data_IF_407601265763
#
_entry.id   IF_407601265763
#
_cell.length_a   1.000
_cell.length_b   1.000
_cell.length_c   1.000
_cell.angle_alpha   90.00
_cell.angle_beta   90.00
_cell.angle_gamma   90.00
#
_symmetry.space_group_name_H-M   'P 1'
#
loop_
_entity.id
_entity.type
_entity.pdbx_description
1 polymer ?
#
# COMPACT_ATOMS: atom_id res chain seq x y z
N UNK A 1 -9.19 5.69 23.56
CA UNK A 1 -9.45 4.64 22.40
C UNK A 1 -9.24 5.15 21.02
N UNK A 2 -8.20 5.00 20.64
CA UNK A 2 -8.21 4.85 19.16
C UNK A 2 -8.98 4.42 18.00
N UNK A 3 -9.73 5.29 17.42
CA UNK A 3 -11.26 4.88 16.06
C UNK A 3 -10.63 4.84 14.90
N UNK A 4 -9.40 4.10 13.78
CA UNK A 4 -8.72 4.53 12.91
C UNK A 4 -9.89 4.70 11.81
N UNK A 5 -11.04 3.92 12.13
CA UNK A 5 -11.85 3.95 11.13
C UNK A 5 -13.10 4.84 10.99
N UNK A 6 -13.45 5.51 11.72
CA UNK A 6 -14.29 6.83 12.70
C UNK A 6 -13.37 8.00 12.45
N UNK A 7 -12.25 8.48 12.43
CA UNK A 7 -11.21 10.01 12.11
C UNK A 7 -11.25 10.02 10.57
N UNK A 8 -11.62 8.49 9.77
CA UNK A 8 -11.89 8.68 7.98
C UNK A 8 -13.06 9.18 7.71
N UNK A 9 -14.20 9.34 8.38
CA UNK A 9 -15.57 9.67 8.54
C UNK A 9 -16.38 10.75 9.30
N UNK A 10 -15.58 11.22 10.05
CA UNK A 10 -15.57 12.47 11.45
C UNK A 10 -16.45 13.59 10.63
N UNK A 11 -15.67 13.87 9.20
CA UNK A 11 -16.35 15.43 8.98
C UNK A 11 -17.90 14.65 8.39
N UNK A 12 -18.77 13.16 8.76
CA UNK A 12 -19.56 13.00 7.79
C UNK A 12 -20.73 12.51 8.57
N UNK A 13 -20.00 12.38 9.78
CA UNK A 13 -20.84 11.77 10.86
C UNK A 13 -20.40 11.76 12.54
N UNK A 14 -21.65 11.93 13.04
CA UNK A 14 -21.07 11.86 14.84
C UNK A 14 -20.95 10.34 15.17
N UNK A 15 -20.22 10.66 16.19
CA UNK A 15 -19.86 9.39 16.71
C UNK A 15 -21.05 8.15 16.96
N UNK A 16 -22.16 8.89 17.57
CA UNK A 16 -23.15 8.00 17.62
C UNK A 16 -23.52 7.34 16.20
N UNK A 17 -23.95 8.17 15.76
CA UNK A 17 -24.56 7.69 14.05
C UNK A 17 -23.47 6.58 13.28
N UNK A 18 -22.01 7.07 13.65
CA UNK A 18 -20.95 5.84 13.00
C UNK A 18 -21.49 4.71 13.63
N UNK A 19 -21.31 4.35 15.09
CA UNK A 19 -21.57 3.37 15.90
C UNK A 19 -22.88 2.87 15.67
N UNK A 20 -23.69 3.32 15.17
CA UNK A 20 -25.13 2.76 14.98
C UNK A 20 -25.18 1.94 13.39
N UNK A 21 -24.21 2.75 12.59
CA UNK A 21 -24.29 2.08 11.24
C UNK A 21 -23.27 0.82 11.23
N UNK A 22 -22.34 0.84 12.25
CA UNK A 22 -21.37 -0.51 12.49
C UNK A 22 -22.03 -1.54 12.77
N UNK A 23 -23.08 -1.17 13.90
CA UNK A 23 -23.78 -2.30 14.39
C UNK A 23 -24.82 -2.69 13.64
N UNK A 24 -25.78 -2.05 12.80
CA UNK A 24 -26.07 -2.11 11.32
C UNK A 24 -26.04 -3.13 10.40
N UNK A 25 -24.59 -3.15 9.80
CA UNK A 25 -23.69 -3.91 9.48
C UNK A 25 -23.49 -5.01 9.69
N UNK A 26 -23.22 -5.09 11.05
CA UNK A 26 -22.95 -6.37 11.76
C UNK A 26 -24.08 -7.27 11.78
N UNK A 27 -25.07 -6.71 12.01
CA UNK A 27 -26.59 -7.19 12.09
C UNK A 27 -27.14 -8.03 10.65
N UNK A 28 -26.44 -7.26 9.61
CA UNK A 28 -26.78 -7.61 7.99
C UNK A 28 -26.35 -8.51 7.72
N UNK A 29 -24.80 -8.89 8.48
CA UNK A 29 -24.20 -9.84 7.81
C UNK A 29 -24.56 -11.44 8.81
N UNK A 30 -25.21 -10.95 9.60
CA UNK A 30 -25.85 -12.33 10.94
C UNK A 30 -24.60 -12.04 11.77
N UNK A 31 -23.97 -11.33 12.20
CA UNK A 31 -23.21 -11.20 12.99
C UNK A 31 -21.92 -11.56 12.67
N UNK A 32 -21.42 -12.29 11.52
CA UNK A 32 -20.26 -12.74 10.87
C UNK A 32 -19.14 -12.04 10.48
N UNK A 33 -19.46 -10.66 10.75
CA UNK A 33 -18.29 -9.53 10.82
C UNK A 33 -18.32 -8.71 12.26
N UNK A 34 -16.85 -9.16 12.51
CA UNK A 34 -16.64 -8.46 13.96
C UNK A 34 -16.62 -7.00 13.39
N UNK A 35 -16.60 -6.20 15.00
CA UNK A 35 -16.78 -4.83 14.72
C UNK A 35 -15.76 -4.35 13.55
N UNK A 36 -14.56 -4.51 13.58
CA UNK A 36 -13.64 -3.78 13.03
C UNK A 36 -13.90 -4.00 11.27
N UNK A 37 -14.01 -5.09 10.91
CA UNK A 37 -14.40 -5.08 9.27
C UNK A 37 -15.57 -4.60 9.01
N UNK A 38 -16.75 -4.58 10.01
CA UNK A 38 -17.89 -3.65 9.67
C UNK A 38 -17.85 -2.42 9.60
N UNK A 39 -16.87 -2.02 10.76
CA UNK A 39 -15.94 -0.55 10.61
C UNK A 39 -15.67 0.07 8.82
N UNK A 40 -14.70 -1.00 8.41
CA UNK A 40 -14.52 -0.40 7.45
C UNK A 40 -15.68 -0.80 6.18
N UNK A 41 -16.58 -1.27 6.22
CA UNK A 41 -17.73 -1.75 5.38
C UNK A 41 -18.32 -0.38 5.27
N UNK A 42 -18.55 0.09 6.51
CA UNK A 42 -19.37 1.45 7.11
C UNK A 42 -18.11 2.93 5.93
N UNK A 43 -16.69 2.35 6.43
CA UNK A 43 -16.14 3.83 5.81
C UNK A 43 -15.87 3.70 4.19
N UNK A 44 -16.20 2.67 3.81
CA UNK A 44 -16.05 2.05 2.27
C UNK A 44 -17.67 2.44 1.74
N UNK A 45 -19.01 2.17 2.32
CA UNK A 45 -20.51 2.70 1.96
C UNK A 45 -20.03 4.35 1.63
N UNK A 46 -19.66 5.21 2.83
CA UNK A 46 -18.76 6.33 2.69
C UNK A 46 -18.47 6.98 1.57
N UNK A 47 -17.92 6.44 0.49
CA UNK A 47 -16.93 6.44 -0.21
C UNK A 47 -15.70 6.69 0.23
N UNK A 48 -15.24 6.32 1.05
CA UNK A 48 -13.94 6.72 2.09
C UNK A 48 -13.07 5.96 1.83
N UNK A 49 -11.30 5.44 1.85
CA UNK A 49 -10.68 4.71 1.45
C UNK A 49 -10.35 4.23 2.87
N UNK A 50 -10.46 2.82 3.00
CA UNK A 50 -10.19 2.33 4.26
C UNK A 50 -8.32 2.25 4.47
N UNK A 51 -7.67 1.78 3.22
CA UNK A 51 -6.48 2.20 3.31
C UNK A 51 -6.26 3.21 4.16
N UNK A 52 -5.20 2.99 5.02
CA UNK A 52 -4.15 4.13 5.47
C UNK A 52 -2.73 3.70 4.92
N UNK A 53 -2.12 5.35 4.44
CA UNK A 53 -1.26 5.41 3.67
C UNK A 53 -0.24 5.99 4.93
N UNK A 54 0.68 5.32 5.52
CA UNK A 54 1.50 5.90 5.93
C UNK A 54 3.03 6.94 5.34
N UNK A 55 3.33 7.33 5.93
CA UNK A 55 4.72 8.17 5.16
C UNK A 55 5.75 8.08 5.14
N UNK A 56 7.14 7.54 4.50
CA UNK A 56 8.22 6.78 4.20
C UNK A 56 9.06 7.09 5.48
N UNK A 57 9.35 8.16 6.51
CA UNK A 57 9.43 8.34 7.54
C UNK A 57 9.10 7.44 8.72
N UNK A 58 7.66 7.15 8.52
CA UNK A 58 6.91 6.28 9.52
C UNK A 58 7.33 4.72 9.57
N UNK A 59 7.87 4.43 8.08
CA UNK A 59 7.99 2.83 8.24
C UNK A 59 9.13 2.49 8.75
N UNK A 60 8.59 1.06 9.93
CA UNK A 60 9.33 0.16 9.95
C UNK A 60 9.70 -1.01 9.71
N UNK A 61 10.74 -1.48 10.26
CA UNK A 61 11.26 -2.98 9.79
C UNK A 61 10.20 -3.79 10.14
N UNK A 62 9.77 -5.01 9.05
CA UNK A 62 8.92 -6.21 9.45
C UNK A 62 7.60 -5.98 9.47
N UNK A 63 6.79 -4.63 9.27
CA UNK A 63 5.80 -4.29 8.99
C UNK A 63 5.27 -4.42 7.21
N UNK A 64 3.79 -4.46 7.51
CA UNK A 64 3.07 -4.05 5.96
C UNK A 64 2.90 -2.47 6.15
N UNK A 65 2.68 -1.92 4.94
CA UNK A 65 2.42 -0.83 4.85
C UNK A 65 1.78 -0.16 3.45
N UNK A 66 1.20 0.58 3.89
CA UNK A 66 0.73 1.37 2.42
C UNK A 66 1.34 2.32 2.10
N UNK A 67 1.99 3.07 1.17
CA UNK A 67 2.42 4.55 0.96
C UNK A 67 2.31 5.15 -0.29
N UNK A 68 2.37 6.13 -0.40
CA UNK A 68 2.14 7.06 -1.45
C UNK A 68 3.45 7.95 -1.46
N UNK A 69 4.15 7.64 -2.78
CA UNK A 69 5.31 7.97 -3.62
C UNK A 69 5.92 8.60 -4.45
N UNK A 70 6.78 9.43 -5.25
CA UNK A 70 7.16 9.54 -6.32
C UNK A 70 7.95 9.03 -7.13
N UNK A 71 8.00 8.57 -7.60
CA UNK A 71 9.62 8.03 -8.50
C UNK A 71 10.65 8.77 -8.77
N UNK A 72 11.44 8.89 -8.41
CA UNK A 72 12.92 9.60 -8.15
C UNK A 72 13.97 9.42 -9.58
N UNK A 73 13.96 7.87 -8.88
CA UNK A 73 15.15 7.42 -9.32
C UNK A 73 14.66 5.72 -10.24
N UNK A 74 15.46 5.45 -11.31
CA UNK A 74 14.93 3.69 -11.41
C UNK A 74 16.39 3.10 -11.86
N UNK A 75 16.67 1.94 -11.34
CA UNK A 75 17.14 0.97 -11.37
C UNK A 75 17.81 0.62 -12.86
N UNK A 76 18.80 0.11 -13.31
CA UNK A 76 18.74 -0.76 -14.07
C UNK A 76 17.90 -2.32 -13.92
N UNK A 77 17.69 -2.86 -15.14
CA UNK A 77 16.99 -4.47 -15.31
C UNK A 77 18.33 -5.24 -14.42
N UNK A 78 18.22 -6.25 -13.69
CA UNK A 78 19.09 -7.15 -13.52
C UNK A 78 18.41 -8.16 -13.73
N UNK A 79 19.19 -8.92 -14.16
CA UNK A 79 18.98 -10.99 -14.97
C UNK A 79 19.51 -11.50 -14.22
N UNK A 80 19.08 -12.61 -13.67
CA UNK A 80 19.97 -13.69 -13.01
C UNK A 80 19.15 -15.10 -13.26
N UNK A 81 19.74 -16.42 -12.93
CA UNK A 81 19.33 -17.81 -12.95
C UNK A 81 18.63 -18.13 -11.61
N UNK A 82 17.49 -18.26 -12.07
CA UNK A 82 16.90 -19.27 -10.72
C UNK A 82 17.44 -20.90 -10.26
N UNK A 83 17.79 -21.23 -8.75
CA UNK A 83 17.95 -22.87 -9.28
C UNK A 83 16.74 -23.88 -9.81
N UNK A 84 15.88 -23.33 -9.75
CA UNK A 84 14.64 -24.09 -11.13
C UNK A 84 15.11 -23.77 -12.12
N UNK A 85 16.21 -23.64 -13.12
CA UNK A 85 16.46 -23.15 -13.84
C UNK A 85 15.77 -22.07 -14.63
N UNK A 86 14.61 -20.95 -14.18
CA UNK A 86 14.01 -20.01 -14.74
C UNK A 86 15.13 -18.95 -14.65
N UNK A 87 14.59 -17.72 -15.63
CA UNK A 87 15.30 -16.83 -15.04
C UNK A 87 14.36 -15.48 -14.70
N UNK A 88 14.98 -14.78 -13.58
CA UNK A 88 14.43 -14.01 -12.64
C UNK A 88 14.67 -12.36 -13.46
N UNK A 89 13.73 -11.72 -12.88
CA UNK A 89 14.57 -10.11 -13.18
C UNK A 89 13.87 -9.49 -11.83
N UNK A 90 14.83 -8.44 -11.80
CA UNK A 90 14.72 -7.33 -10.77
C UNK A 90 15.39 -5.99 -10.76
N UNK A 91 14.39 -5.24 -10.65
CA UNK A 91 15.14 -3.51 -10.64
C UNK A 91 14.57 -3.27 -9.31
N UNK A 92 14.93 -1.80 -9.09
CA UNK A 92 14.53 -0.74 -8.08
C UNK A 92 14.17 0.45 -8.44
N UNK A 93 13.01 1.16 -7.92
CA UNK A 93 12.05 2.58 -7.94
C UNK A 93 13.21 3.11 -6.47
N UNK A 94 13.54 4.27 -6.69
CA UNK A 94 13.57 5.12 -5.64
C UNK A 94 12.18 5.83 -5.22
N UNK A 95 11.99 5.91 -4.40
CA UNK A 95 10.52 6.36 -4.24
C UNK A 95 11.12 7.68 -3.16
N UNK A 96 10.41 8.81 -3.59
CA UNK A 96 10.23 9.68 -2.11
C UNK A 96 9.00 9.93 -1.78
N UNK A 97 8.50 10.56 -0.73
CA UNK A 97 7.62 11.72 -0.24
C UNK A 97 8.47 12.74 0.48
N UNK A 98 7.59 13.81 1.32
CA UNK A 98 8.29 15.00 1.91
C UNK A 98 8.40 14.53 3.50
N UNK A 99 8.54 13.06 3.79
CA UNK A 99 9.07 12.38 4.85
C UNK A 99 10.25 12.12 4.67
N UNK A 100 10.51 11.34 3.61
CA UNK A 100 12.23 10.66 3.46
C UNK A 100 12.04 9.82 2.15
N UNK A 101 12.73 8.85 1.76
CA UNK A 101 13.38 8.33 0.67
C UNK A 101 13.40 6.40 0.96
N UNK A 102 12.91 5.39 0.61
CA UNK A 102 12.67 4.70 0.34
C UNK A 102 13.02 3.71 -1.26
N UNK A 103 13.39 2.53 -1.46
CA UNK A 103 13.26 1.66 -2.50
C UNK A 103 12.06 0.54 -2.43
N UNK A 104 11.88 0.61 -4.04
CA UNK A 104 10.97 -0.44 -4.26
C UNK A 104 10.90 -1.23 -5.54
N UNK A 105 10.72 -2.45 -4.80
CA UNK A 105 11.55 -4.09 -5.71
C UNK A 105 11.01 -4.09 -6.73
N UNK A 106 11.03 -3.79 -8.07
CA UNK A 106 10.11 -4.84 -8.46
C UNK A 106 10.97 -6.12 -9.29
N UNK A 107 9.86 -6.84 -9.43
CA UNK A 107 10.24 -8.13 -9.56
C UNK A 107 9.95 -8.83 -11.20
N UNK A 108 10.21 -9.44 -11.94
CA UNK A 108 9.57 -10.28 -12.67
C UNK A 108 8.73 -9.61 -13.97
N UNK A 109 7.58 -9.75 -13.81
CA UNK A 109 6.52 -9.10 -14.60
C UNK A 109 6.51 -7.92 -14.27
N UNK A 110 6.70 -7.53 -13.22
CA UNK A 110 6.29 -5.98 -12.78
C UNK A 110 7.77 -5.39 -13.42
N UNK A 111 8.84 -5.57 -13.31
CA UNK A 111 9.87 -4.82 -14.60
C UNK A 111 9.19 -4.26 -15.84
N UNK A 112 8.22 -5.28 -16.47
CA UNK A 112 7.83 -4.49 -17.25
C UNK A 112 6.67 -3.56 -17.27
N UNK A 113 6.52 -3.08 -16.16
CA UNK A 113 5.66 -1.65 -16.02
C UNK A 113 6.73 -0.65 -16.43
N UNK A 114 8.05 -0.27 -15.94
CA UNK A 114 8.99 -0.39 -16.50
C UNK A 114 9.24 0.48 -17.61
N UNK A 115 9.62 -1.22 -18.08
CA UNK A 115 9.92 -1.34 -19.58
C UNK A 115 9.22 -0.48 -20.30
N UNK A 116 7.69 -0.69 -20.65
CA UNK A 116 6.30 -0.34 -21.14
C UNK A 116 6.09 0.99 -20.95
N UNK A 117 6.80 1.88 -20.30
CA UNK A 117 6.53 3.09 -19.73
C UNK A 117 5.32 3.64 -18.98
N UNK A 118 5.07 2.61 -18.10
CA UNK A 118 3.88 2.83 -17.68
C UNK A 118 4.29 2.84 -16.21
N UNK A 119 5.37 3.21 -15.87
CA UNK A 119 6.29 3.50 -13.99
C UNK A 119 7.15 4.52 -15.15
N UNK A 120 7.47 5.48 -14.91
CA UNK A 120 8.82 6.65 -14.96
C UNK A 120 8.98 7.35 -14.21
N UNK A 121 10.59 8.03 -13.92
CA UNK A 121 10.63 8.98 -13.00
C UNK A 121 9.62 10.03 -13.35
N UNK A 122 8.77 10.52 -11.80
CA UNK A 122 8.08 11.78 -11.77
C UNK A 122 7.03 11.01 -11.77
N UNK A 123 6.39 9.53 -11.73
CA UNK A 123 5.21 9.08 -11.75
C UNK A 123 5.04 8.58 -10.19
N UNK A 124 3.69 9.40 -9.93
CA UNK A 124 3.03 9.37 -8.21
C UNK A 124 2.52 8.14 -8.31
N UNK A 125 2.82 7.22 -7.56
CA UNK A 125 2.68 5.46 -7.12
C UNK A 125 2.09 5.42 -5.85
N UNK A 126 1.06 4.48 -5.48
CA UNK A 126 0.70 4.21 -4.48
C UNK A 126 0.92 2.46 -4.47
N UNK A 127 1.97 2.11 -3.58
CA UNK A 127 2.33 0.57 -2.78
C UNK A 127 1.34 0.55 -1.48
N UNK A 128 0.41 -0.80 -2.13
CA UNK A 128 -0.49 -1.55 -1.05
C UNK A 128 -0.05 -3.08 -0.56
N UNK A 129 -0.44 -2.88 0.72
CA UNK A 129 -0.13 -4.29 1.56
C UNK A 129 1.67 -4.55 1.08
N UNK A 130 2.21 -4.11 1.15
CA UNK A 130 4.01 -3.77 0.67
C UNK A 130 4.64 -4.06 2.02
N UNK A 131 5.87 -4.97 2.01
CA UNK A 131 6.59 -5.22 3.47
C UNK A 131 7.68 -4.64 2.89
N UNK A 132 7.97 -3.84 4.44
CA UNK A 132 9.38 -3.42 4.66
C UNK A 132 10.27 -4.19 5.24
N UNK A 133 11.55 -4.12 4.57
CA UNK A 133 12.65 -4.90 5.02
C UNK A 133 13.51 -3.47 5.33
N UNK A 134 14.73 -3.75 6.21
CA UNK A 134 15.70 -2.79 6.16
C UNK A 134 16.78 -3.58 5.58
N UNK A 135 17.68 -2.71 4.75
CA UNK A 135 18.39 -3.45 4.12
C UNK A 135 20.41 -2.29 4.21
N UNK A 136 21.15 -2.53 4.22
CA UNK A 136 22.06 -2.05 4.35
C UNK A 136 22.26 0.01 3.43
N UNK A 137 21.13 -0.55 2.60
CA UNK A 137 20.98 0.91 1.81
C UNK A 137 19.68 1.60 2.23
N UNK A 138 19.26 1.20 3.42
CA UNK A 138 17.98 1.78 4.23
C UNK A 138 16.58 1.19 4.02
N UNK A 139 15.51 1.32 3.59
CA UNK A 139 14.14 0.37 3.84
C UNK A 139 14.36 0.32 2.43
N UNK A 140 13.99 -0.89 2.02
CA UNK A 140 13.33 -1.76 0.87
C UNK A 140 12.29 -2.33 1.55
N UNK A 141 11.16 -1.53 0.57
CA UNK A 141 9.95 -1.75 0.66
C UNK A 141 9.50 -3.24 -0.90
N UNK A 142 8.85 -4.13 -0.73
CA UNK A 142 8.52 -4.85 -2.09
C UNK A 142 7.32 -5.31 -1.63
N UNK A 143 6.37 -5.66 -3.15
CA UNK A 143 4.90 -6.40 -3.23
C UNK A 143 5.16 -7.50 -2.22
N UNK A 144 4.57 -7.95 -1.67
CA UNK A 144 4.23 -9.56 -0.77
C UNK A 144 3.16 -9.82 -1.86
N UNK A 145 3.02 -11.28 -1.35
CA UNK A 145 1.83 -12.10 -2.16
C UNK A 145 0.49 -11.45 -2.46
N UNK A 146 0.14 -10.51 -1.56
CA UNK A 146 -1.29 -9.82 -2.01
C UNK A 146 -0.66 -8.51 -2.47
N UNK A 147 0.37 -7.91 -1.81
CA UNK A 147 0.96 -6.54 -2.43
C UNK A 147 0.71 -6.04 -4.28
N UNK A 148 0.12 -4.77 -4.10
CA UNK A 148 0.09 -3.88 -5.23
C UNK A 148 0.77 -2.70 -5.10
N UNK A 149 1.94 -2.44 -6.70
CA UNK A 149 2.17 -0.90 -7.05
C UNK A 149 1.46 -0.37 -8.33
N UNK A 150 0.54 0.56 -7.42
CA UNK A 150 -0.95 1.50 -8.53
C UNK A 150 -0.42 2.42 -8.73
N UNK A 151 -0.10 3.24 -10.27
CA UNK A 151 0.29 4.45 -10.60
C UNK A 151 -1.29 5.18 -10.41
N UNK A 152 -1.14 6.14 -10.32
CA UNK A 152 -2.05 7.26 -10.32
C UNK A 152 -2.07 8.33 -11.35
N UNK A 153 -3.44 8.64 -11.78
CA UNK A 153 -2.97 9.30 -12.72
C UNK A 153 -3.15 8.39 -14.28
N UNK A 154 -2.97 7.49 -14.49
CA UNK A 154 -2.66 6.36 -15.39
C UNK A 154 -4.18 7.29 -16.41
#
# INVERSE_FOLDING_TARGET
MRRPHYDKVQDLLSPEAYDARVEAVIGEWGGLLDRDAAAMVVVDRLGRSVASFLRIADLGEGMEANLRATVVAVSPVRTFNRQDGTSGRVLNLELRDESGSCRFALWDDDVGLVERGKIAVGSTVRALDCYVKRTNFGLDVSRGKFGALVVEGA
#
